data_IF_871070683229
#
_entry.id   IF_871070683229
#
_cell.length_a   1.000
_cell.length_b   1.000
_cell.length_c   1.000
_cell.angle_alpha   90.00
_cell.angle_beta   90.00
_cell.angle_gamma   90.00
#
_symmetry.space_group_name_H-M   'P 1'
#
loop_
_entity.id
_entity.type
_entity.pdbx_description
1 polymer ?
#
# COMPACT_ATOMS: atom_id res chain seq x y z
N UNK A 1 7.00 18.86 -3.00
CA UNK A 1 6.11 19.89 -3.65
C UNK A 1 6.39 19.34 -5.03
N UNK A 2 7.18 18.61 -5.77
CA UNK A 2 7.76 18.03 -6.98
C UNK A 2 6.74 17.36 -8.15
N UNK A 3 5.60 16.71 -7.05
CA UNK A 3 4.93 15.83 -7.67
C UNK A 3 4.00 17.28 -8.42
N UNK A 4 3.01 16.53 -9.58
CA UNK A 4 2.12 17.23 -10.55
C UNK A 4 1.37 17.97 -10.04
N UNK A 5 0.80 19.23 -9.84
CA UNK A 5 -0.31 19.62 -9.31
C UNK A 5 -1.36 19.15 -8.86
N UNK A 6 -2.27 18.29 -9.92
CA UNK A 6 -3.01 17.51 -10.14
C UNK A 6 -2.85 16.24 -8.87
N UNK A 7 -1.28 15.49 -8.20
CA UNK A 7 -1.71 14.33 -7.77
C UNK A 7 -0.60 15.08 -6.54
N UNK A 8 -0.41 16.56 -6.21
CA UNK A 8 0.37 16.85 -5.00
C UNK A 8 -0.52 17.44 -3.69
N UNK A 9 0.23 17.52 -2.87
CA UNK A 9 -0.86 17.77 -1.82
C UNK A 9 -1.33 19.62 -2.07
N UNK A 10 -2.71 19.96 -1.76
CA UNK A 10 -3.49 20.97 -1.96
C UNK A 10 -3.40 21.78 -1.20
N UNK A 11 -2.27 22.07 0.30
CA UNK A 11 -1.93 22.32 0.70
C UNK A 11 -0.95 22.71 0.95
N UNK A 12 0.21 22.68 -0.01
CA UNK A 12 1.56 22.82 0.08
C UNK A 12 1.77 21.77 0.95
N UNK A 13 3.58 21.85 1.40
CA UNK A 13 4.05 21.07 2.35
C UNK A 13 5.09 21.92 3.17
N UNK A 14 5.34 21.24 4.50
CA UNK A 14 5.82 22.05 5.62
C UNK A 14 7.15 20.74 5.70
N UNK A 15 8.49 21.34 6.07
CA UNK A 15 9.52 20.90 6.70
C UNK A 15 9.50 20.26 7.62
N UNK A 16 9.25 18.94 7.92
CA UNK A 16 9.60 18.25 9.47
C UNK A 16 10.30 18.67 9.77
N UNK A 17 11.17 18.23 11.41
CA UNK A 17 12.07 18.06 12.21
C UNK A 17 13.02 16.85 11.22
N UNK A 18 12.37 16.00 10.51
CA UNK A 18 13.41 15.36 10.15
C UNK A 18 13.99 15.74 8.76
N UNK A 19 15.18 15.70 8.44
CA UNK A 19 15.67 16.33 7.17
C UNK A 19 15.38 15.32 6.08
N UNK A 20 14.87 16.05 5.09
CA UNK A 20 14.47 15.13 3.51
C UNK A 20 13.17 14.68 3.60
N UNK A 21 11.95 14.75 4.76
CA UNK A 21 10.85 14.71 5.11
C UNK A 21 9.94 15.80 5.32
N UNK A 22 8.86 15.96 4.30
CA UNK A 22 8.12 16.70 4.48
C UNK A 22 6.75 16.33 5.33
N UNK A 23 5.74 16.92 4.95
CA UNK A 23 4.12 16.69 5.25
C UNK A 23 3.68 17.68 4.56
N UNK A 24 1.74 17.53 4.37
CA UNK A 24 1.20 18.35 3.78
C UNK A 24 1.13 19.64 4.78
N UNK A 25 0.89 20.61 4.10
CA UNK A 25 0.75 22.17 4.79
C UNK A 25 0.00 22.10 5.96
N UNK A 26 -0.89 21.42 6.50
CA UNK A 26 -1.86 21.39 7.21
C UNK A 26 -1.36 20.73 8.54
N UNK A 27 -0.34 19.78 8.44
CA UNK A 27 -0.06 18.79 9.30
C UNK A 27 1.43 19.59 10.64
N UNK A 28 1.23 20.97 10.89
CA UNK A 28 1.96 21.57 11.36
C UNK A 28 2.13 21.31 12.54
N UNK A 29 1.42 20.57 13.75
CA UNK A 29 2.03 19.84 14.87
C UNK A 29 2.64 18.47 14.64
N UNK A 30 2.58 17.68 13.63
CA UNK A 30 3.22 16.35 13.00
C UNK A 30 4.29 16.92 13.00
N UNK A 31 4.10 17.42 11.77
CA UNK A 31 6.10 17.67 11.30
C UNK A 31 6.53 18.88 12.94
N UNK A 32 6.32 19.48 13.67
CA UNK A 32 7.52 19.39 14.97
C UNK A 32 7.87 17.98 15.66
N UNK A 33 6.74 17.26 15.65
CA UNK A 33 7.52 15.94 15.75
C UNK A 33 7.40 14.53 15.34
N UNK A 34 8.08 15.63 13.98
CA UNK A 34 8.46 13.97 13.40
C UNK A 34 9.66 13.14 13.79
N UNK A 35 10.25 13.66 14.88
CA UNK A 35 11.56 12.75 14.77
C UNK A 35 10.80 11.71 16.38
N UNK A 36 9.99 11.94 16.87
CA UNK A 36 9.28 10.79 17.71
C UNK A 36 7.99 9.60 16.88
N UNK A 37 8.07 9.78 15.77
CA UNK A 37 7.84 8.84 14.93
C UNK A 37 8.08 7.98 13.90
N UNK A 38 7.16 6.94 13.75
CA UNK A 38 7.90 5.94 12.66
C UNK A 38 6.46 6.46 11.65
N UNK A 39 7.49 6.79 10.68
CA UNK A 39 7.29 7.64 9.49
C UNK A 39 7.31 6.08 7.99
N UNK A 40 5.87 5.84 7.68
CA UNK A 40 6.32 4.61 6.75
C UNK A 40 5.49 5.15 5.32
N UNK A 41 6.89 5.26 4.35
CA UNK A 41 6.61 5.87 3.22
C UNK A 41 5.83 4.45 2.40
N UNK A 42 4.84 4.66 1.73
CA UNK A 42 3.97 3.70 1.32
C UNK A 42 4.45 3.23 -0.08
N UNK A 43 4.64 1.74 -0.08
CA UNK A 43 5.14 0.86 -0.98
C UNK A 43 4.32 1.23 -2.20
N UNK A 44 5.09 1.27 -3.04
CA UNK A 44 4.02 1.83 -4.54
C UNK A 44 4.43 0.48 -5.46
N UNK A 45 2.98 -0.35 -5.65
CA UNK A 45 2.77 -1.57 -6.85
C UNK A 45 3.23 -1.26 -8.05
N UNK A 46 3.66 0.17 -8.45
CA UNK A 46 4.16 -0.14 -9.83
C UNK A 46 2.72 0.68 -11.02
N UNK A 47 1.86 1.07 -10.13
CA UNK A 47 0.63 1.24 -10.74
C UNK A 47 -0.49 1.85 -9.64
N UNK A 48 -1.47 2.74 -10.01
CA UNK A 48 -2.66 3.32 -9.17
C UNK A 48 -3.94 2.48 -8.85
N UNK A 49 -3.71 0.90 -9.15
CA UNK A 49 -4.87 0.09 -9.06
C UNK A 49 -5.35 -0.45 -7.86
N UNK A 50 -5.99 -0.48 -7.13
CA UNK A 50 -7.01 -1.02 -6.13
C UNK A 50 -6.62 -2.69 -5.93
N UNK A 51 -5.39 -3.12 -6.04
CA UNK A 51 -4.98 -4.87 -5.99
C UNK A 51 -4.39 -5.01 -5.56
N UNK A 52 -4.36 -6.41 -5.14
CA UNK A 52 -3.78 -7.06 -3.93
C UNK A 52 -2.07 -7.31 -4.30
N UNK A 53 -0.86 -6.86 -5.07
CA UNK A 53 0.09 -6.71 -5.12
C UNK A 53 0.66 -6.35 -3.76
N UNK A 54 2.33 -7.29 -3.71
CA UNK A 54 2.57 -8.24 -4.41
C UNK A 54 2.03 -9.55 -5.00
N UNK A 55 1.38 -9.80 -3.55
CA UNK A 55 0.61 -11.27 -4.29
C UNK A 55 -0.19 -11.90 -4.90
N UNK A 56 -0.94 -10.83 -5.01
CA UNK A 56 -2.04 -11.23 -7.05
C UNK A 56 -1.16 -10.37 -7.94
N UNK A 57 -0.13 -10.94 -8.46
CA UNK A 57 0.46 -10.46 -9.74
C UNK A 57 1.31 -11.28 -10.99
N UNK A 58 2.11 -10.67 -11.28
CA UNK A 58 3.50 -11.94 -12.16
C UNK A 58 3.39 -13.17 -11.78
N UNK A 59 3.39 -12.85 -10.13
CA UNK A 59 4.38 -14.12 -9.89
C UNK A 59 3.21 -15.26 -9.22
N UNK A 60 2.39 -15.08 -9.32
CA UNK A 60 0.86 -15.36 -8.81
C UNK A 60 0.19 -15.55 -9.93
N UNK A 61 0.40 -15.24 -11.35
CA UNK A 61 0.11 -15.67 -12.66
C UNK A 61 -1.65 -14.55 -12.16
N UNK A 62 -1.40 -13.56 -11.83
CA UNK A 62 -2.43 -12.49 -11.48
C UNK A 62 -3.82 -13.17 -10.75
N UNK A 63 -3.55 -14.64 -10.23
CA UNK A 63 -4.20 -15.04 -9.69
C UNK A 63 -4.50 -15.14 -7.79
N UNK A 64 -5.82 -14.85 -7.78
CA UNK A 64 -6.05 -15.27 -5.95
C UNK A 64 -5.37 -16.15 -5.66
N UNK A 65 -4.74 -16.45 -4.45
CA UNK A 65 -4.09 -17.65 -3.63
C UNK A 65 -4.40 -18.45 -2.85
N UNK A 66 -5.61 -18.10 -2.27
CA UNK A 66 -6.85 -19.22 -2.18
C UNK A 66 -7.22 -19.77 -3.21
N UNK A 67 -7.69 -19.29 -4.51
CA UNK A 67 -8.23 -20.02 -5.77
C UNK A 67 -6.82 -21.17 -6.09
N UNK A 68 -5.75 -20.55 -6.03
CA UNK A 68 -4.26 -21.27 -6.60
C UNK A 68 -4.68 -22.90 -5.57
N UNK A 69 -4.73 -22.67 -4.50
CA UNK A 69 -4.58 -23.68 -3.09
C UNK A 69 -5.53 -24.19 -3.27
N UNK A 70 -7.00 -23.86 -3.20
CA UNK A 70 -7.93 -24.52 -3.50
C UNK A 70 -8.06 -26.12 -4.77
N UNK A 71 -7.64 -25.15 -6.06
CA UNK A 71 -7.63 -26.62 -6.88
C UNK A 71 -5.68 -27.11 -6.62
N UNK A 72 -5.11 -27.11 -5.62
CA UNK A 72 -3.94 -28.22 -5.07
C UNK A 72 -4.63 -28.75 -4.20
N UNK A 73 -5.21 -28.10 -2.84
CA UNK A 73 -5.12 -28.93 -2.11
C UNK A 73 -6.71 -30.12 -2.57
N UNK A 74 -7.93 -29.45 -3.24
CA UNK A 74 -9.02 -29.96 -3.48
C UNK A 74 -10.24 -29.57 -2.60
N UNK A 75 -11.12 -30.67 -2.24
CA UNK A 75 -12.26 -30.27 -1.79
C UNK A 75 -12.29 -30.99 -0.46
N UNK A 76 -12.27 -30.43 0.69
CA UNK A 76 -12.25 -30.73 2.37
C UNK A 76 -12.76 -31.79 2.54
N UNK A 77 -13.91 -32.36 1.52
CA UNK A 77 -14.82 -33.79 2.10
C UNK A 77 -14.41 -34.37 0.84
N UNK A 78 -13.85 -35.05 0.02
CA UNK A 78 -13.67 -36.22 -1.34
C UNK A 78 -14.76 -36.48 -2.06
N UNK A 79 -15.84 -36.92 -0.83
CA UNK A 79 -16.62 -37.82 -0.98
C UNK A 79 -17.96 -36.67 -1.74
N UNK A 80 -17.73 -35.62 -1.35
CA UNK A 80 -19.25 -34.69 -0.94
C UNK A 80 -18.98 -33.34 -1.95
N UNK A 81 -18.17 -32.83 -1.51
CA UNK A 81 -17.51 -31.49 -1.90
C UNK A 81 -17.91 -30.48 -0.85
N UNK A 82 -18.26 -30.57 0.14
CA UNK A 82 -18.73 -29.65 1.24
C UNK A 82 -17.39 -29.36 1.84
N UNK A 83 -18.07 -28.03 2.59
CA UNK A 83 -16.47 -27.81 3.62
C UNK A 83 -16.19 -28.34 4.66
#
# INVERSE_FOLDING_TARGET
MDAPAEIRSCTGEIRTTLPGVTFGGTFQKLAAQAHRMAIVRSFTTGNGNHDIKPIVGKDSLNANLGSVYARVAGANVPETGMP
#
